data_IF_026587267430
#
_entry.id   IF_026587267430
#
_cell.length_a   1.000
_cell.length_b   1.000
_cell.length_c   1.000
_cell.angle_alpha   90.00
_cell.angle_beta   90.00
_cell.angle_gamma   90.00
#
_symmetry.space_group_name_H-M   'P 1'
#
loop_
_entity.id
_entity.type
_entity.pdbx_description
1 polymer ?
#
# COMPACT_ATOMS: atom_id res chain seq x y z
N UNK A 1 -7.45 -10.66 -13.94
CA UNK A 1 -7.48 -10.33 -12.33
C UNK A 1 -6.17 -8.80 -12.22
N UNK A 2 -6.89 -8.14 -11.06
CA UNK A 2 -6.43 -7.60 -10.46
C UNK A 2 -4.64 -7.70 -10.09
N UNK A 3 -3.78 -7.22 -10.11
CA UNK A 3 -2.33 -7.57 -9.28
C UNK A 3 -1.87 -6.47 -8.96
N UNK A 4 -1.09 -6.47 -7.84
CA UNK A 4 -0.68 -5.32 -7.01
C UNK A 4 0.80 -5.64 -7.27
N UNK A 5 1.90 -4.56 -7.85
CA UNK A 5 2.73 -4.22 -8.09
C UNK A 5 3.80 -3.79 -7.15
N UNK A 6 4.48 -3.93 -6.52
CA UNK A 6 5.81 -3.38 -5.13
C UNK A 6 6.81 -3.28 -6.11
N UNK A 7 7.24 -2.54 -5.90
CA UNK A 7 8.70 -1.90 -6.79
C UNK A 7 9.48 -1.63 -5.29
N UNK A 8 10.63 -2.61 -5.24
CA UNK A 8 11.72 -2.98 -4.36
C UNK A 8 13.04 -2.58 -4.75
N UNK A 9 14.00 -1.68 -4.07
CA UNK A 9 15.26 -1.78 -4.54
C UNK A 9 15.97 -2.67 -5.72
N UNK A 10 15.55 -3.84 -5.47
CA UNK A 10 16.48 -4.97 -6.01
C UNK A 10 15.89 -5.91 -6.88
N UNK A 11 14.17 -5.66 -6.38
CA UNK A 11 13.51 -6.65 -7.10
C UNK A 11 12.13 -6.24 -7.43
N UNK A 12 11.44 -6.70 -8.39
CA UNK A 12 10.13 -6.41 -8.45
C UNK A 12 8.96 -7.48 -8.18
N UNK A 13 8.21 -6.90 -7.36
CA UNK A 13 7.07 -7.85 -6.78
C UNK A 13 5.83 -8.29 -7.08
N UNK A 14 5.14 -8.80 -8.15
CA UNK A 14 3.83 -8.69 -8.66
C UNK A 14 3.14 -9.63 -7.58
N UNK A 15 2.18 -9.54 -7.22
CA UNK A 15 1.20 -10.51 -6.37
C UNK A 15 -0.41 -10.11 -6.54
N UNK A 16 -1.06 -11.36 -6.45
CA UNK A 16 -2.34 -10.95 -6.62
C UNK A 16 -3.04 -10.69 -5.58
N UNK A 17 -4.34 -10.53 -5.29
CA UNK A 17 -4.94 -9.53 -3.90
C UNK A 17 -5.21 -10.84 -3.34
N UNK A 18 -5.36 -12.11 -3.70
CA UNK A 18 -5.60 -13.06 -2.52
C UNK A 18 -4.20 -13.18 -1.85
N UNK A 19 -2.71 -13.54 -2.26
CA UNK A 19 -2.30 -13.54 -2.23
C UNK A 19 -1.21 -12.37 -1.04
N UNK A 20 -1.63 -11.46 -1.44
CA UNK A 20 -1.48 -9.90 -0.48
C UNK A 20 -2.07 -10.19 0.73
N UNK A 21 -3.54 -10.64 0.70
CA UNK A 21 -3.78 -10.72 1.77
C UNK A 21 -3.98 -11.65 2.51
N UNK A 22 -3.22 -13.08 2.48
CA UNK A 22 -2.64 -14.31 2.95
C UNK A 22 -1.23 -13.33 3.65
N UNK A 23 -0.42 -12.80 3.08
CA UNK A 23 0.65 -12.50 3.37
C UNK A 23 0.39 -11.48 4.71
N UNK A 24 -0.55 -10.83 4.49
CA UNK A 24 -0.90 -9.43 5.79
C UNK A 24 -1.68 -10.52 7.11
N UNK A 25 -2.44 -11.61 6.83
CA UNK A 25 -3.11 -12.31 8.09
C UNK A 25 -1.40 -12.46 8.43
N UNK A 26 -0.64 -12.73 8.16
CA UNK A 26 0.34 -13.33 9.31
C UNK A 26 0.60 -11.96 10.11
N UNK A 27 1.02 -11.30 10.08
CA UNK A 27 1.16 -9.43 10.72
C UNK A 27 -0.14 -8.69 10.60
N UNK A 28 -1.01 -8.71 11.39
CA UNK A 28 -2.59 -7.68 11.19
C UNK A 28 -1.68 -6.27 11.47
N UNK A 29 -0.54 -5.70 12.02
CA UNK A 29 0.23 -4.93 13.04
C UNK A 29 0.66 -3.94 11.64
N UNK A 30 1.24 -4.87 10.25
CA UNK A 30 1.77 -4.38 9.45
C UNK A 30 0.37 -3.67 8.31
N UNK A 31 -0.88 -4.32 8.57
CA UNK A 31 -2.07 -3.66 7.93
C UNK A 31 -2.89 -2.46 8.56
N UNK A 32 -2.77 -2.34 9.88
CA UNK A 32 -3.07 -1.00 10.51
C UNK A 32 -2.05 0.09 10.23
N UNK A 33 -0.90 -0.53 10.16
CA UNK A 33 0.11 0.76 9.89
C UNK A 33 0.02 0.90 8.56
N UNK A 34 0.02 0.65 7.43
CA UNK A 34 0.30 0.57 6.35
C UNK A 34 -1.37 1.78 5.65
N UNK A 35 -2.52 1.02 6.47
CA UNK A 35 -3.78 2.16 6.33
C UNK A 35 -3.47 3.52 7.08
N UNK A 36 -2.68 3.68 8.16
CA UNK A 36 -2.45 4.87 8.52
C UNK A 36 -1.64 5.81 7.69
N UNK A 37 -0.76 5.49 7.14
CA UNK A 37 0.49 6.06 5.89
C UNK A 37 -0.73 6.21 5.31
N UNK A 38 -1.45 5.47 4.16
CA UNK A 38 -2.31 5.33 2.72
C UNK A 38 -3.28 6.85 3.47
N UNK A 39 -3.80 6.93 4.67
CA UNK A 39 -4.49 8.12 5.41
C UNK A 39 -3.88 9.55 5.12
N UNK A 40 -2.35 9.69 5.44
CA UNK A 40 -1.27 10.48 5.41
C UNK A 40 -1.36 11.03 4.25
N UNK A 41 -0.55 9.86 3.34
CA UNK A 41 -0.51 10.54 2.06
C UNK A 41 -1.55 10.79 1.29
N UNK A 42 -2.79 9.99 1.17
CA UNK A 42 -3.85 10.89 0.45
C UNK A 42 -4.01 12.24 0.76
N UNK A 43 -4.08 12.63 2.44
CA UNK A 43 -4.12 13.88 3.03
C UNK A 43 -3.29 14.92 2.34
N UNK A 44 -2.11 14.36 2.20
CA UNK A 44 -0.97 15.35 1.61
C UNK A 44 -1.29 15.39 -0.06
N UNK A 45 -1.36 14.81 -0.56
CA UNK A 45 -1.84 14.70 -2.44
C UNK A 45 -3.01 15.79 -2.14
N UNK A 46 -4.06 15.84 -1.50
CA UNK A 46 -5.37 16.42 -1.66
C UNK A 46 -4.89 17.37 -1.14
N UNK A 47 -3.87 18.11 -0.01
CA UNK A 47 -4.20 19.44 0.22
C UNK A 47 -2.91 20.40 -1.08
N UNK A 48 -2.01 19.19 -1.10
CA UNK A 48 -1.25 20.01 -2.24
C UNK A 48 -1.80 20.61 -3.82
N UNK A 49 -2.97 19.67 -3.96
CA UNK A 49 -3.69 19.39 -4.97
C UNK A 49 -4.64 21.35 -4.83
N UNK A 50 -5.23 21.40 -3.42
CA UNK A 50 -5.61 22.54 -3.21
C UNK A 50 -4.98 23.72 -3.17
N UNK A 51 -3.39 23.53 -2.98
CA UNK A 51 -3.02 24.96 -2.79
C UNK A 51 -1.85 25.48 -4.38
N UNK A 52 -2.05 24.39 -5.24
CA UNK A 52 -2.17 24.71 -6.64
C UNK A 52 -2.77 25.45 -7.58
#
# INVERSE_FOLDING_TARGET
MAEIIIKLPRCLLVLTEPEILALLKTNPGIWAQALKRGKGLSRFEKSMERRG
#
